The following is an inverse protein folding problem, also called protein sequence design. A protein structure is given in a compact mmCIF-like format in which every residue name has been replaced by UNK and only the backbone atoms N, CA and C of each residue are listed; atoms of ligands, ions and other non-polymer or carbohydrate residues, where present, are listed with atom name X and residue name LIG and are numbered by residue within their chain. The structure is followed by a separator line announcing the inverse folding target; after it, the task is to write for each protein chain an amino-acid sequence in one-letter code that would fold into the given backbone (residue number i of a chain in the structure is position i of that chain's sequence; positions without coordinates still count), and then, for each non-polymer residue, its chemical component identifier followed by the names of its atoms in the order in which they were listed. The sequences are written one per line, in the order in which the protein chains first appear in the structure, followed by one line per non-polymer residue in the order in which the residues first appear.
data_IF_668221968013
#
_entry.id   IF_668221968013
#
_cell.length_a   1.000
_cell.length_b   1.000
_cell.length_c   1.000
_cell.angle_alpha   90.00
_cell.angle_beta   90.00
_cell.angle_gamma   90.00
#
_symmetry.space_group_name_H-M   'P 1'
#
loop_
_entity.id
_entity.type
_entity.pdbx_description
1 polymer ?
#
# COMPACT_ATOMS: atom_id res chain seq x y z
N UNK A 1 45.74 -22.13 -16.04
CA UNK A 1 44.83 -21.18 -17.04
C UNK A 1 43.07 -22.39 -16.80
N UNK A 2 42.38 -21.27 -16.22
CA UNK A 2 41.22 -21.90 -15.77
C UNK A 2 40.08 -21.62 -16.61
N UNK A 3 39.35 -22.55 -16.94
CA UNK A 3 38.21 -22.76 -17.63
C UNK A 3 37.45 -22.73 -17.58
N UNK A 4 36.09 -21.05 -17.42
CA UNK A 4 35.51 -20.84 -17.55
C UNK A 4 34.01 -21.28 -18.15
N UNK A 5 33.37 -22.49 -17.89
CA UNK A 5 32.36 -23.32 -18.85
C UNK A 5 31.25 -22.29 -18.22
N UNK A 6 30.74 -21.18 -18.91
CA UNK A 6 29.81 -20.66 -19.26
C UNK A 6 28.40 -21.18 -19.84
N UNK A 7 27.83 -21.61 -19.23
CA UNK A 7 26.20 -22.21 -19.44
C UNK A 7 25.91 -21.14 -20.67
N UNK A 8 25.07 -21.70 -21.80
CA UNK A 8 24.70 -20.43 -22.58
C UNK A 8 23.32 -19.85 -22.13
N UNK A 9 23.65 -18.68 -21.69
CA UNK A 9 22.71 -17.78 -20.55
C UNK A 9 21.72 -17.95 -21.62
N UNK A 10 20.49 -17.71 -21.28
CA UNK A 10 18.91 -17.81 -21.69
C UNK A 10 19.10 -15.52 -22.22
N UNK A 11 18.55 -15.82 -23.35
CA UNK A 11 18.51 -14.06 -23.67
C UNK A 11 17.20 -13.50 -23.28
N UNK A 12 17.42 -12.20 -22.39
CA UNK A 12 16.66 -11.78 -21.83
C UNK A 12 16.02 -11.04 -22.76
N UNK A 13 14.04 -10.86 -22.34
CA UNK A 13 13.43 -10.21 -23.10
C UNK A 13 13.28 -9.03 -22.97
N UNK A 14 13.28 -8.22 -23.31
CA UNK A 14 12.61 -6.22 -22.79
C UNK A 14 11.45 -6.83 -22.22
N UNK A 15 10.17 -7.37 -22.24
CA UNK A 15 8.96 -7.74 -21.74
C UNK A 15 9.46 -8.27 -19.92
N UNK A 16 10.86 -9.28 -19.63
CA UNK A 16 11.05 -9.67 -18.62
C UNK A 16 12.29 -8.56 -17.75
N UNK A 17 12.76 -7.78 -18.72
CA UNK A 17 13.61 -6.73 -18.04
C UNK A 17 12.35 -5.44 -17.59
N UNK A 18 11.15 -5.41 -18.05
CA UNK A 18 10.28 -4.34 -17.82
C UNK A 18 9.62 -4.80 -16.36
N UNK A 19 8.78 -6.33 -16.41
CA UNK A 19 8.35 -6.89 -15.31
C UNK A 19 9.14 -6.60 -13.92
N UNK A 20 10.54 -6.95 -14.28
CA UNK A 20 11.59 -6.38 -13.16
C UNK A 20 11.65 -5.48 -12.48
N UNK A 21 11.44 -4.06 -13.66
CA UNK A 21 11.20 -3.10 -13.02
C UNK A 21 9.76 -2.31 -12.09
N UNK A 22 9.13 -2.80 -12.44
CA UNK A 22 7.76 -2.88 -12.51
C UNK A 22 7.64 -3.10 -10.54
N UNK A 23 8.48 -3.78 -10.28
CA UNK A 23 8.83 -4.28 -8.52
C UNK A 23 8.93 -2.90 -8.03
N UNK A 24 9.74 -1.94 -8.24
CA UNK A 24 10.14 -0.84 -7.94
C UNK A 24 9.59 0.43 -8.27
N UNK A 25 8.84 1.21 -7.28
CA UNK A 25 7.47 2.17 -7.51
C UNK A 25 8.23 3.48 -7.98
N UNK A 26 9.91 3.24 -7.56
CA UNK A 26 10.75 4.43 -8.35
C UNK A 26 10.53 4.27 -9.99
N UNK A 27 10.25 3.46 -10.19
CA UNK A 27 10.11 3.05 -12.11
C UNK A 27 9.16 3.25 -13.03
N UNK A 28 7.71 3.35 -11.91
CA UNK A 28 6.63 3.32 -12.31
C UNK A 28 5.95 4.02 -11.05
N UNK A 29 6.15 5.72 -11.48
CA UNK A 29 5.72 6.48 -10.14
C UNK A 29 4.45 6.84 -10.67
N UNK A 30 3.21 6.23 -9.75
CA UNK A 30 1.72 6.70 -9.65
C UNK A 30 1.87 7.81 -9.64
N UNK A 31 1.12 8.97 -10.33
CA UNK A 31 0.58 10.09 -10.96
C UNK A 31 -0.50 10.77 -9.79
N UNK A 32 -1.25 9.61 -9.21
CA UNK A 32 -2.34 9.63 -7.86
C UNK A 32 -1.69 8.88 -6.65
N UNK A 33 -1.40 9.77 -5.48
CA UNK A 33 -0.83 9.80 -4.69
C UNK A 33 -0.64 10.42 -3.67
N UNK A 34 -0.98 9.97 -2.39
CA UNK A 34 -0.74 10.94 -1.08
C UNK A 34 0.23 10.58 -0.48
N UNK A 35 1.30 11.61 -0.10
CA UNK A 35 2.50 11.55 0.41
C UNK A 35 2.30 11.62 2.07
N UNK A 36 2.28 10.93 3.18
CA UNK A 36 2.22 11.17 4.73
C UNK A 36 3.86 10.84 5.20
N UNK A 37 3.41 11.05 6.52
CA UNK A 37 4.65 11.07 7.18
C UNK A 37 4.93 9.26 7.55
N UNK A 38 3.87 8.33 7.38
CA UNK A 38 3.73 7.04 7.29
C UNK A 38 4.40 6.05 6.39
N UNK A 39 3.89 6.78 5.15
CA UNK A 39 3.90 6.42 3.91
C UNK A 39 3.28 6.73 2.59
N UNK A 40 3.31 6.24 1.66
CA UNK A 40 2.31 6.64 0.29
C UNK A 40 1.23 6.07 0.33
N UNK A 41 0.14 7.14 0.29
CA UNK A 41 -1.58 5.63 -0.09
C UNK A 41 -1.49 6.32 -2.09
N UNK A 42 -1.40 4.97 -2.60
CA UNK A 42 -1.82 5.52 -4.40
C UNK A 42 -3.00 5.24 -4.47
N UNK A 43 -4.13 5.74 -4.98
CA UNK A 43 -5.61 5.98 -5.51
C UNK A 43 -5.54 5.52 -6.81
N UNK A 44 -4.36 5.55 -7.71
CA UNK A 44 -3.79 4.66 -9.22
C UNK A 44 -4.79 3.33 -8.88
N UNK A 45 -5.10 3.48 -9.79
CA UNK A 45 -6.04 1.73 -10.22
C UNK A 45 -4.99 0.83 -10.51
N UNK A 46 -4.05 1.59 -11.04
CA UNK A 46 -2.98 0.12 -11.77
C UNK A 46 -2.31 -0.25 -10.88
N UNK A 47 -2.12 0.03 -9.05
CA UNK A 47 -1.27 0.14 -8.00
C UNK A 47 -2.38 -0.45 -6.91
N UNK A 48 -3.53 -0.97 -7.53
CA UNK A 48 -4.40 -1.58 -6.26
C UNK A 48 -4.39 -2.90 -6.17
N UNK A 49 -4.41 -2.83 -4.75
CA UNK A 49 -3.87 -4.09 -4.04
C UNK A 49 -2.25 -4.22 -3.59
N UNK A 50 -1.54 -3.33 -4.55
CA UNK A 50 -0.15 -3.26 -4.05
C UNK A 50 0.40 -2.70 -2.91
N UNK A 51 1.03 -3.36 -2.51
CA UNK A 51 2.12 -3.21 -0.90
C UNK A 51 3.25 -2.79 -1.36
N UNK A 52 4.06 -1.80 -1.48
CA UNK A 52 5.29 -1.59 -1.17
C UNK A 52 5.99 -1.47 0.75
N UNK A 53 7.38 -1.56 0.44
CA UNK A 53 7.72 -1.16 1.80
C UNK A 53 9.50 -0.04 0.79
N UNK A 54 9.48 0.74 1.34
CA UNK A 54 10.62 1.83 1.06
C UNK A 54 10.37 1.66 -0.99
N UNK A 55 9.42 1.56 -1.63
CA UNK A 55 9.58 1.46 -3.10
C UNK A 55 9.63 0.12 -3.84
N UNK A 56 9.54 -0.70 -3.03
CA UNK A 56 9.71 -2.22 -3.16
C UNK A 56 8.89 -3.15 -2.78
N UNK A 57 7.91 -3.61 -4.64
CA UNK A 57 7.03 -4.43 -4.20
C UNK A 57 6.72 -5.63 -3.03
N UNK A 58 5.62 -6.06 -2.33
CA UNK A 58 6.06 -7.01 -1.24
C UNK A 58 4.89 -7.79 -2.34
N UNK A 59 5.15 -8.95 -3.10
CA UNK A 59 4.47 -9.38 -3.81
C UNK A 59 2.89 -10.54 -2.93
N UNK A 60 3.78 -11.36 -2.09
CA UNK A 60 2.80 -12.16 -0.98
C UNK A 60 1.66 -11.11 -0.37
N UNK A 61 2.02 -10.27 0.32
CA UNK A 61 1.41 -9.24 0.93
C UNK A 61 0.64 -8.90 -0.54
N UNK A 62 0.34 -8.88 -1.06
CA UNK A 62 -0.22 -7.63 -2.18
C UNK A 62 -1.43 -9.12 -2.75
N UNK A 63 -0.88 -10.00 -3.05
CA UNK A 63 -2.07 -11.06 -3.62
C UNK A 63 -2.80 -11.69 -2.04
N UNK A 64 -2.27 -11.38 -0.76
CA UNK A 64 -3.34 -12.44 0.30
C UNK A 64 -3.99 -11.56 0.80
N UNK A 65 -4.31 -9.88 0.54
CA UNK A 65 -4.90 -9.47 1.10
C UNK A 65 -5.54 -8.27 0.33
N UNK A 66 -7.23 -8.13 0.85
CA UNK A 66 -7.74 -7.51 -0.18
C UNK A 66 -7.98 -5.82 0.57
N UNK A 67 -6.28 -4.86 -0.43
CA UNK A 67 -6.58 -4.08 -0.50
C UNK A 67 -7.44 -3.04 -1.49
N UNK A 68 -8.16 -2.16 -1.23
CA UNK A 68 -8.76 -1.14 -1.88
C UNK A 68 -7.65 -0.62 -2.93
N UNK A 69 -7.05 0.20 -2.52
CA UNK A 69 -5.95 0.99 -3.25
C UNK A 69 -4.27 0.63 -2.47
N UNK A 70 -3.46 1.14 -2.99
CA UNK A 70 -1.93 0.71 -3.17
C UNK A 70 -1.31 1.72 -1.99
N UNK A 71 0.04 1.07 -0.85
CA UNK A 71 0.41 1.69 -0.40
C UNK A 71 1.99 1.42 -0.20
N UNK A 72 2.92 2.87 -0.16
CA UNK A 72 3.97 2.52 0.03
C UNK A 72 4.86 2.81 1.20
N UNK A 73 5.08 1.89 2.79
CA UNK A 73 5.32 2.27 3.90
C UNK A 73 6.51 2.72 3.92
N UNK A 74 7.08 3.69 4.46
CA UNK A 74 8.08 4.23 5.01
C UNK A 74 9.04 3.37 5.66
N UNK A 75 8.46 3.19 7.13
CA UNK A 75 8.59 1.80 8.17
C UNK A 75 8.41 0.11 8.09
N UNK A 76 8.67 0.13 8.47
CA UNK A 76 8.55 -1.54 8.50
C UNK A 76 9.20 -2.60 8.82
N UNK A 77 9.08 -3.75 9.34
CA UNK A 77 10.49 -5.38 9.23
C UNK A 77 9.93 -6.02 8.34
N UNK A 78 10.63 -6.83 7.28
CA UNK A 78 10.41 -7.75 6.88
C UNK A 78 11.03 -8.89 7.29
N UNK A 79 10.63 -9.93 7.13
CA UNK A 79 11.64 -11.23 7.43
C UNK A 79 12.43 -11.55 6.08
N UNK A 80 13.27 -12.66 6.62
CA UNK A 80 14.24 -12.58 5.61
C UNK A 80 14.29 -12.77 4.26
N UNK A 81 12.14 -13.62 3.93
CA UNK A 81 12.37 -14.00 2.96
C UNK A 81 11.71 -12.95 2.09
N UNK A 82 11.79 -11.17 2.31
CA UNK A 82 11.24 -10.12 1.93
C UNK A 82 9.74 -10.43 1.79
N UNK A 83 9.32 -11.31 1.25
CA UNK A 83 7.72 -11.02 1.46
C UNK A 83 6.07 -10.81 1.91
N UNK A 84 6.63 -10.49 3.29
CA UNK A 84 5.70 -9.60 4.07
C UNK A 84 6.08 -9.23 5.09
N UNK A 85 5.66 -7.42 5.45
CA UNK A 85 5.80 -7.47 7.00
C UNK A 85 5.58 -8.38 7.82
N UNK A 86 6.39 -8.15 9.21
CA UNK A 86 5.99 -9.59 10.06
C UNK A 86 4.98 -9.39 11.15
N UNK A 87 4.70 -7.73 11.27
CA UNK A 87 3.84 -7.66 12.20
C UNK A 87 2.51 -7.11 11.74
N UNK A 88 1.26 -7.82 11.76
CA UNK A 88 0.45 -7.43 10.95
C UNK A 88 -0.46 -6.17 11.90
N UNK A 89 -0.12 -5.73 13.25
CA UNK A 89 -0.77 -4.94 14.09
C UNK A 89 -0.04 -3.87 13.35
N UNK A 90 1.14 -3.79 13.73
CA UNK A 90 1.74 -2.33 12.90
C UNK A 90 1.76 -2.14 11.85
N UNK A 91 1.09 -3.07 11.01
CA UNK A 91 0.89 -2.68 9.62
C UNK A 91 -0.44 -2.04 9.47
N UNK A 92 -1.41 -2.69 10.44
CA UNK A 92 -2.91 -2.00 11.07
C UNK A 92 -2.81 -0.57 11.44
N UNK A 93 -1.74 -0.37 12.14
CA UNK A 93 -1.13 1.39 12.83
C UNK A 93 -0.76 2.13 11.30
N UNK A 94 0.02 1.71 10.79
CA UNK A 94 0.26 2.74 9.81
C UNK A 94 -0.43 2.52 8.95
N UNK A 95 -1.43 1.80 8.27
CA UNK A 95 -2.28 1.91 7.32
C UNK A 95 -3.57 3.20 8.22
N UNK A 96 -4.13 3.00 9.21
CA UNK A 96 -4.70 4.24 10.24
C UNK A 96 -3.86 5.11 9.89
N UNK A 97 -2.53 5.51 10.63
CA UNK A 97 -2.26 6.36 10.31
C UNK A 97 -1.82 7.53 8.77
N UNK A 98 -1.59 6.42 7.69
CA UNK A 98 -2.31 7.12 6.28
C UNK A 98 -3.08 7.77 6.25
N UNK A 99 -3.90 6.99 6.30
CA UNK A 99 -5.66 7.29 6.40
C UNK A 99 -5.83 8.86 7.08
N UNK A 100 -5.72 8.77 8.06
CA UNK A 100 -5.36 10.19 9.18
C UNK A 100 -4.83 11.25 8.49
N UNK A 101 -3.78 11.03 8.03
CA UNK A 101 -2.97 12.12 7.63
C UNK A 101 -3.38 12.39 6.29
N UNK A 102 -3.74 11.38 5.42
CA UNK A 102 -4.34 11.67 3.96
C UNK A 102 -5.74 12.62 3.88
N UNK A 103 -6.63 12.82 5.29
CA UNK A 103 -7.51 12.95 5.05
C UNK A 103 -7.50 14.25 6.12
N UNK A 104 -6.28 14.67 6.45
CA UNK A 104 -6.01 15.90 7.16
C UNK A 104 -5.74 16.70 5.39
N UNK A 105 -4.95 15.98 4.93
CA UNK A 105 -4.29 16.62 3.83
C UNK A 105 -5.29 17.12 2.39
N UNK A 106 -6.25 16.05 2.43
CA UNK A 106 -7.16 16.53 1.19
C UNK A 106 -8.27 15.98 1.44
N UNK A 107 -9.07 17.07 2.20
CA UNK A 107 -9.71 16.41 3.72
C UNK A 107 -11.41 15.97 2.74
N UNK A 108 -11.71 16.30 1.85
CA UNK A 108 -13.52 15.63 1.24
C UNK A 108 -13.05 14.41 0.72
N UNK A 109 -11.95 14.58 -0.56
CA UNK A 109 -12.06 13.18 -1.31
C UNK A 109 -11.45 12.07 -0.58
N UNK A 110 -10.89 12.39 0.24
CA UNK A 110 -9.93 11.05 1.19
C UNK A 110 -11.00 10.71 2.25
N UNK A 111 -11.68 11.70 3.18
CA UNK A 111 -12.70 11.09 3.87
C UNK A 111 -13.92 10.35 3.27
N UNK A 112 -14.32 10.86 2.20
CA UNK A 112 -15.40 10.49 1.05
C UNK A 112 -14.91 8.63 1.07
N UNK A 113 -14.36 8.38 -0.22
CA UNK A 113 -13.45 7.54 0.10
C UNK A 113 -13.56 6.57 1.38
N UNK A 114 -12.83 6.70 2.20
CA UNK A 114 -13.05 5.99 3.66
C UNK A 114 -14.25 5.70 4.18
N UNK A 115 -14.96 6.67 4.02
CA UNK A 115 -16.28 6.12 4.54
C UNK A 115 -17.15 5.38 3.75
N UNK A 116 -16.82 5.03 2.34
CA UNK A 116 -17.40 4.32 1.53
C UNK A 116 -16.67 3.19 1.65
N UNK A 117 -15.34 2.67 2.14
CA UNK A 117 -15.23 1.98 2.60
C UNK A 117 -15.49 1.26 3.77
N UNK A 118 -15.57 1.82 4.59
CA UNK A 118 -16.06 1.60 6.16
C UNK A 118 -17.75 1.00 5.59
N UNK A 119 -18.91 1.66 5.05
CA UNK A 119 -19.95 1.55 4.74
C UNK A 119 -20.15 0.35 3.79
N UNK A 120 -18.93 -0.17 3.13
CA UNK A 120 -19.12 -1.34 2.56
C UNK A 120 -18.80 -2.84 2.86
N UNK A 121 -20.51 -2.69 2.94
CA UNK A 121 -20.99 -4.25 3.76
C UNK A 121 -20.61 -5.77 3.45
N UNK A 122 -20.35 -5.21 1.73
CA UNK A 122 -20.28 -7.05 0.88
C UNK A 122 -18.50 -6.85 0.74
N UNK A 123 -17.81 -6.49 1.12
CA UNK A 123 -16.18 -6.20 0.87
C UNK A 123 -15.72 -6.21 2.45
N UNK A 124 -14.67 -6.64 2.96
CA UNK A 124 -13.85 -7.07 4.01
C UNK A 124 -12.42 -5.93 3.47
N UNK A 125 -12.50 -5.08 3.39
CA UNK A 125 -11.14 -4.10 3.22
C UNK A 125 -10.16 -4.08 4.06
N UNK A 126 -8.76 -4.64 3.69
CA UNK A 126 -7.95 -4.22 4.95
C UNK A 126 -7.56 -2.96 5.41
N UNK A 127 -7.75 -2.10 4.46
CA UNK A 127 -7.60 -0.37 4.69
C UNK A 127 -7.98 -0.29 6.07
N UNK A 128 -9.48 -0.76 6.12
CA UNK A 128 -10.15 0.01 6.78
C UNK A 128 -10.51 -1.40 8.38
N UNK A 129 -9.66 -2.47 8.86
CA UNK A 129 -9.94 -3.51 9.08
C UNK A 129 -9.90 -3.79 10.75
N UNK A 130 -9.00 -2.94 11.26
CA UNK A 130 -8.29 -2.53 12.51
C UNK A 130 -8.67 -0.90 13.12
N UNK A 131 -9.98 -0.69 12.55
CA UNK A 131 -10.43 0.73 12.68
C UNK A 131 -11.43 1.00 13.98
N UNK A 132 -11.62 0.13 14.85
CA UNK A 132 -12.48 0.08 15.94
C UNK A 132 -10.94 -0.15 16.82
N UNK A 133 -9.94 -0.14 16.64
CA UNK A 133 -8.73 -0.32 17.73
C UNK A 133 -8.17 0.69 17.75
N UNK A 134 -8.16 1.57 16.26
CA UNK A 134 -7.28 2.59 15.75
C UNK A 134 -7.61 4.01 15.68
N UNK A 135 -9.07 3.93 15.18
CA UNK A 135 -9.49 5.19 15.12
C UNK A 135 -9.25 6.10 16.03
N UNK A 136 -8.90 7.65 15.98
CA UNK A 136 -8.65 8.73 16.82
C UNK A 136 -10.05 9.20 16.72
N UNK A 137 -10.03 10.49 17.66
CA UNK A 137 -10.67 11.07 17.97
C UNK A 137 -10.99 12.01 17.10
N UNK A 138 -10.18 12.82 16.28
CA UNK A 138 -10.23 13.37 15.16
C UNK A 138 -10.67 13.08 14.09
N UNK A 139 -10.58 11.96 13.60
CA UNK A 139 -10.90 10.95 12.46
C UNK A 139 -12.50 10.67 12.79
N UNK A 140 -13.28 10.45 13.92
CA UNK A 140 -14.18 9.78 14.74
C UNK A 140 -15.17 11.45 14.20
N UNK A 141 -14.26 12.52 14.44
CA UNK A 141 -15.45 13.82 14.74
C UNK A 141 -15.60 14.29 13.00
N UNK A 142 -14.08 13.96 12.26
CA UNK A 142 -14.56 14.23 10.80
C UNK A 142 -15.24 13.24 10.07
N UNK A 143 -15.77 12.20 10.87
CA UNK A 143 -16.39 11.11 9.36
C UNK A 143 -17.75 11.66 10.42
N UNK A 144 -17.98 11.64 11.61
CA UNK A 144 -19.21 11.88 11.79
C UNK A 144 -19.89 13.64 11.52
N UNK A 145 -19.04 14.56 11.43
CA UNK A 145 -19.21 16.05 10.99
C UNK A 145 -19.48 15.34 9.10
N UNK A 146 -19.20 14.62 8.40
CA UNK A 146 -19.37 14.45 6.85
C UNK A 146 -21.10 13.39 7.16
N UNK A 147 -20.86 12.81 7.72
CA UNK A 147 -22.30 12.20 8.14
C UNK A 147 -23.30 13.01 8.28
N UNK A 148 -23.25 14.45 8.46
CA UNK A 148 -24.58 15.24 9.15
C UNK A 148 -24.69 16.13 7.81
N UNK A 149 -23.60 16.34 7.31
CA UNK A 149 -23.90 17.00 5.47
C UNK A 149 -24.48 16.68 4.66
#
# INVERSE_FOLDING_TARGET
MGNVYGKKSKSISEAEVMAWLKVCLHFDRPKEAIYTGFGTLVLQQDFKGKVYLKGLLLEKMSNSKHFRYGYDFSQGHIGRDRKRMEDPEQLGYHLAKIWEEAITQDSSKSLDIYIAMLLDTENKWWDVSNISSLMTKTMAEAIWKRLLE
#
